data_IF_799072850963
#
_entry.id   IF_799072850963
#
_cell.length_a   1.000
_cell.length_b   1.000
_cell.length_c   1.000
_cell.angle_alpha   90.00
_cell.angle_beta   90.00
_cell.angle_gamma   90.00
#
_symmetry.space_group_name_H-M   'P 1'
#
loop_
_entity.id
_entity.type
_entity.pdbx_description
1 polymer ?
#
# COMPACT_ATOMS: atom_id res chain seq x y z
N UNK A 1 -56.99 41.32 7.19
CA UNK A 1 -56.93 39.93 8.14
C UNK A 1 -56.37 39.11 7.71
N UNK A 2 -54.75 38.54 7.93
CA UNK A 2 -54.29 38.46 9.03
C UNK A 2 -53.16 38.60 9.46
N UNK A 3 -52.51 38.57 10.52
CA UNK A 3 -51.41 38.31 10.55
C UNK A 3 -50.92 36.66 10.84
N UNK A 4 -49.49 36.67 11.03
CA UNK A 4 -48.83 35.55 11.18
C UNK A 4 -47.91 35.96 12.82
N UNK A 5 -47.69 34.76 13.36
CA UNK A 5 -47.22 34.76 14.76
C UNK A 5 -46.43 33.45 15.10
N UNK A 6 -45.40 33.45 14.85
CA UNK A 6 -45.10 32.32 15.77
C UNK A 6 -44.28 30.94 15.93
N UNK A 7 -43.50 30.14 16.06
CA UNK A 7 -41.94 30.49 17.29
C UNK A 7 -40.99 29.49 16.72
N UNK A 8 -39.87 29.99 16.47
CA UNK A 8 -38.88 29.34 16.08
C UNK A 8 -38.10 28.73 18.19
N UNK A 9 -37.70 27.75 17.80
CA UNK A 9 -36.59 27.52 19.20
C UNK A 9 -35.42 28.70 19.79
N UNK A 10 -35.17 28.35 20.64
CA UNK A 10 -34.20 29.41 20.90
C UNK A 10 -32.77 29.01 20.66
N UNK A 11 -31.77 29.47 20.65
CA UNK A 11 -30.42 29.16 20.31
C UNK A 11 -29.44 27.87 21.27
N UNK A 12 -28.57 27.43 21.17
CA UNK A 12 -28.38 26.50 22.18
C UNK A 12 -26.93 26.95 22.19
N UNK A 13 -27.07 27.18 23.71
CA UNK A 13 -25.28 28.27 23.80
C UNK A 13 -24.84 26.59 24.98
N UNK A 14 -23.76 26.53 24.54
CA UNK A 14 -22.67 25.47 24.70
C UNK A 14 -21.33 25.93 23.97
N UNK A 15 -19.94 26.43 24.27
CA UNK A 15 -19.52 25.86 25.33
C UNK A 15 -18.01 25.16 24.72
N UNK A 16 -17.10 25.77 24.27
CA UNK A 16 -16.50 25.55 23.49
C UNK A 16 -15.50 24.63 24.21
N UNK A 17 -14.91 23.56 23.94
CA UNK A 17 -13.73 22.67 24.18
C UNK A 17 -13.22 23.11 22.91
N UNK A 18 -12.18 23.68 23.07
CA UNK A 18 -10.93 24.25 22.03
C UNK A 18 -9.85 22.94 22.54
N UNK A 19 -10.05 21.58 22.38
CA UNK A 19 -8.06 21.20 22.51
C UNK A 19 -7.24 21.84 21.67
N UNK A 20 -7.05 22.96 22.38
CA UNK A 20 -5.46 23.20 21.35
C UNK A 20 -4.54 22.47 21.50
N UNK A 21 -4.10 21.87 20.42
CA UNK A 21 -3.04 21.53 20.19
C UNK A 21 -1.69 22.09 20.72
N UNK A 22 -0.80 22.10 21.56
CA UNK A 22 0.64 22.82 21.83
C UNK A 22 1.63 21.98 20.78
N UNK A 23 1.76 23.27 19.88
CA UNK A 23 2.47 21.82 19.21
C UNK A 23 4.04 23.23 19.52
N UNK A 24 4.82 22.23 20.32
CA UNK A 24 6.20 23.21 20.69
C UNK A 24 7.29 22.96 19.57
N UNK A 25 7.56 24.09 18.76
CA UNK A 25 8.76 24.39 17.99
C UNK A 25 9.55 24.78 18.54
N UNK A 26 11.10 24.57 18.98
CA UNK A 26 12.34 24.76 19.75
C UNK A 26 13.54 24.76 18.84
N UNK A 27 13.74 26.23 18.54
CA UNK A 27 14.93 26.60 18.03
C UNK A 27 16.18 26.87 19.30
N UNK A 28 17.08 26.37 18.80
CA UNK A 28 18.46 26.43 19.86
C UNK A 28 19.03 27.25 19.34
N UNK A 29 19.19 28.25 19.32
CA UNK A 29 20.03 29.24 19.50
C UNK A 29 20.59 30.23 21.11
N UNK A 30 21.69 29.97 21.32
CA UNK A 30 21.89 30.81 22.70
C UNK A 30 20.89 31.30 23.58
N UNK A 31 20.86 30.31 24.27
CA UNK A 31 20.20 30.59 25.94
C UNK A 31 18.96 31.39 26.46
N UNK A 32 18.24 31.79 24.51
CA UNK A 32 16.78 32.31 25.67
C UNK A 32 15.71 31.52 25.15
N UNK A 33 14.54 31.06 25.61
CA UNK A 33 13.39 30.40 25.22
C UNK A 33 13.03 31.50 24.72
N UNK A 34 12.03 31.47 23.26
CA UNK A 34 10.99 32.40 23.09
C UNK A 34 9.93 31.28 22.62
N UNK A 35 8.33 30.93 23.63
CA UNK A 35 7.29 30.83 22.99
C UNK A 35 6.45 31.60 22.12
N UNK A 36 6.34 30.79 20.69
CA UNK A 36 6.00 31.26 19.78
C UNK A 36 4.37 30.45 20.27
N UNK A 37 3.30 30.39 20.77
CA UNK A 37 1.48 30.15 20.72
C UNK A 37 1.43 30.25 19.28
N UNK A 38 1.26 29.61 18.41
CA UNK A 38 0.78 29.31 16.49
C UNK A 38 -0.66 28.72 16.95
N UNK A 39 -1.24 29.87 16.64
CA UNK A 39 -2.94 30.05 16.66
C UNK A 39 -3.33 29.73 15.02
N UNK A 40 -4.37 27.88 16.04
CA UNK A 40 -4.82 27.53 14.77
C UNK A 40 -5.03 27.22 13.59
N UNK A 41 -4.45 26.98 12.47
CA UNK A 41 -5.14 27.34 10.73
C UNK A 41 -3.48 27.34 9.78
N UNK A 42 -2.77 27.22 10.14
CA UNK A 42 -1.72 27.66 9.31
C UNK A 42 -0.91 25.80 9.47
N UNK A 43 -0.37 25.38 8.34
CA UNK A 43 0.53 24.49 8.70
C UNK A 43 2.30 24.72 8.56
N UNK A 44 2.58 24.16 10.04
CA UNK A 44 3.73 24.39 10.35
C UNK A 44 4.63 23.93 8.89
N UNK A 45 5.82 25.02 8.97
CA UNK A 45 7.27 24.84 7.84
C UNK A 45 8.25 24.00 8.85
N UNK A 46 8.87 23.14 8.95
CA UNK A 46 9.95 22.47 9.73
C UNK A 46 11.14 23.01 8.27
N UNK A 47 12.24 24.13 9.15
CA UNK A 47 13.47 24.09 8.11
C UNK A 47 14.40 23.06 9.00
N UNK A 48 15.10 22.14 8.65
CA UNK A 48 16.34 21.22 9.14
C UNK A 48 17.45 21.68 8.91
N UNK A 49 18.54 22.01 10.34
CA UNK A 49 19.72 22.62 10.08
C UNK A 49 20.71 21.33 10.67
N UNK A 50 20.25 19.92 10.47
CA UNK A 50 21.12 19.07 10.77
C UNK A 50 21.66 18.35 9.37
N UNK A 51 22.90 17.88 9.76
CA UNK A 51 23.32 16.82 8.55
C UNK A 51 23.01 15.27 9.01
N UNK A 52 22.67 14.55 7.84
CA UNK A 52 22.46 13.42 8.00
C UNK A 52 23.63 12.42 7.63
N UNK A 53 23.73 11.61 8.90
CA UNK A 53 25.35 10.92 8.55
C UNK A 53 25.07 9.28 7.52
N UNK A 54 25.75 8.84 6.93
CA UNK A 54 25.58 8.38 6.18
C UNK A 54 25.58 6.43 6.79
N UNK A 55 24.63 6.16 6.24
CA UNK A 55 24.28 4.23 5.96
C UNK A 55 23.77 3.73 5.18
N UNK A 56 25.03 2.91 4.48
CA UNK A 56 24.40 1.75 3.92
C UNK A 56 24.23 1.48 2.30
N UNK A 57 24.65 1.10 1.37
CA UNK A 57 24.68 0.86 -0.04
C UNK A 57 22.74 0.02 -0.11
N UNK A 58 21.91 0.64 -0.48
CA UNK A 58 20.58 -0.10 -0.99
C UNK A 58 19.43 0.83 -0.82
N UNK A 59 18.89 1.43 -2.20
CA UNK A 59 17.78 1.83 -2.72
C UNK A 59 17.87 3.42 -2.65
N UNK A 60 17.99 4.69 -3.06
CA UNK A 60 17.06 5.27 -3.38
C UNK A 60 16.82 6.74 -2.40
N UNK A 61 18.35 6.98 -1.70
CA UNK A 61 18.54 7.57 -0.61
C UNK A 61 19.01 9.08 -1.20
N UNK A 62 17.67 9.60 -1.76
CA UNK A 62 18.42 11.21 -1.86
C UNK A 62 18.89 11.74 -0.74
N UNK A 63 20.28 12.39 -1.21
CA UNK A 63 20.60 13.28 0.36
C UNK A 63 20.03 14.64 -0.09
N UNK A 64 19.15 15.33 1.11
CA UNK A 64 18.40 16.46 0.82
C UNK A 64 19.44 17.62 1.60
N UNK A 65 19.42 18.37 0.47
CA UNK A 65 20.16 19.81 0.54
C UNK A 65 19.43 20.50 1.82
N UNK A 66 20.98 21.16 2.39
CA UNK A 66 20.51 22.48 3.31
C UNK A 66 18.93 23.43 3.60
N UNK A 67 18.53 23.50 2.45
CA UNK A 67 17.65 24.25 2.13
C UNK A 67 16.24 23.28 1.95
N UNK A 68 16.39 22.40 1.89
CA UNK A 68 14.96 21.33 2.16
C UNK A 68 14.22 21.79 3.29
N UNK A 69 12.81 22.07 2.92
CA UNK A 69 11.82 22.40 3.86
C UNK A 69 10.43 21.12 3.41
N UNK A 70 9.75 20.70 4.33
CA UNK A 70 8.12 19.76 4.17
C UNK A 70 7.61 20.44 4.85
N UNK A 71 6.19 20.56 4.49
CA UNK A 71 5.06 21.06 5.36
C UNK A 71 4.63 19.74 6.10
N UNK A 72 4.37 20.19 7.27
CA UNK A 72 3.72 19.08 8.29
C UNK A 72 2.25 19.09 8.24
N UNK A 73 1.04 18.41 6.88
CA UNK A 73 0.06 18.26 6.86
C UNK A 73 -0.45 17.33 7.96
N UNK A 74 0.15 16.16 7.71
CA UNK A 74 -0.25 15.05 8.62
C UNK A 74 0.20 14.93 9.83
N UNK A 75 -0.25 14.32 11.12
CA UNK A 75 0.20 14.18 11.98
C UNK A 75 -0.56 12.84 12.96
N UNK A 76 0.20 11.79 13.09
CA UNK A 76 -0.18 10.23 13.80
C UNK A 76 0.39 10.02 14.70
N UNK A 77 -0.21 9.86 16.01
CA UNK A 77 0.68 9.36 17.32
C UNK A 77 0.74 7.75 17.23
N UNK A 78 1.92 7.64 17.66
CA UNK A 78 2.45 6.10 17.51
C UNK A 78 3.28 5.64 18.97
N UNK A 79 3.01 6.41 19.88
CA UNK A 79 3.55 6.34 21.59
C UNK A 79 4.67 5.37 21.11
N UNK A 80 6.01 5.42 21.83
CA UNK A 80 6.60 6.93 21.72
C UNK A 80 6.93 7.52 20.83
N UNK A 81 6.87 6.99 19.41
CA UNK A 81 6.65 7.61 18.17
C UNK A 81 5.59 8.48 17.95
N UNK A 82 6.00 9.24 16.97
CA UNK A 82 5.49 10.08 16.08
C UNK A 82 5.48 10.65 14.40
N UNK A 83 4.54 10.35 13.75
CA UNK A 83 4.37 9.49 12.22
C UNK A 83 4.25 11.41 11.83
N UNK A 84 4.94 11.62 11.23
CA UNK A 84 4.27 13.65 10.53
C UNK A 84 4.28 13.01 8.90
N UNK A 85 3.72 13.76 8.04
CA UNK A 85 3.79 13.50 6.98
C UNK A 85 3.27 14.84 6.30
N UNK A 86 3.99 15.06 4.94
CA UNK A 86 3.22 16.43 3.84
C UNK A 86 4.50 16.98 2.51
N UNK A 87 3.77 17.53 1.84
CA UNK A 87 4.31 18.02 0.67
C UNK A 87 6.18 18.51 1.03
N UNK A 88 6.89 18.37 -0.05
CA UNK A 88 8.20 18.70 0.18
C UNK A 88 8.60 19.80 -1.09
N UNK A 89 9.74 20.61 -0.65
CA UNK A 89 9.77 21.66 -1.68
C UNK A 89 11.19 21.07 -2.60
N UNK A 90 11.42 20.24 -2.45
CA UNK A 90 13.18 19.36 -2.82
C UNK A 90 12.93 19.49 -4.72
N UNK A 91 11.56 19.36 -5.38
CA UNK A 91 11.99 19.36 -6.84
C UNK A 91 10.94 20.20 -7.20
N UNK A 92 11.02 21.60 -7.80
CA UNK A 92 9.56 22.27 -8.30
C UNK A 92 8.61 21.71 -9.34
N UNK A 93 9.47 20.77 -10.07
CA UNK A 93 8.42 19.98 -11.24
C UNK A 93 7.92 18.79 -10.92
N UNK A 94 8.26 18.39 -9.70
CA UNK A 94 7.53 16.71 -9.46
C UNK A 94 7.16 17.28 -8.03
N UNK A 95 5.93 16.91 -7.81
CA UNK A 95 4.97 16.58 -6.29
C UNK A 95 5.87 15.52 -5.60
N UNK A 96 6.05 16.12 -4.30
CA UNK A 96 6.36 14.95 -3.64
C UNK A 96 5.96 15.22 -2.36
N UNK A 97 5.82 13.97 -1.62
CA UNK A 97 5.56 13.97 -0.13
C UNK A 97 6.89 13.14 0.87
N UNK A 98 7.32 13.89 2.04
CA UNK A 98 7.54 13.30 2.87
C UNK A 98 7.11 12.66 4.09
N UNK A 99 7.63 11.63 4.44
CA UNK A 99 7.48 11.13 5.38
C UNK A 99 8.01 10.71 6.82
N UNK A 100 8.55 11.28 8.05
CA UNK A 100 8.95 11.07 9.13
C UNK A 100 8.83 10.17 9.94
N UNK A 101 9.07 9.16 10.64
CA UNK A 101 9.08 8.38 12.24
C UNK A 101 10.11 9.09 12.64
N UNK A 102 9.51 9.82 14.11
CA UNK A 102 10.18 10.64 15.46
C UNK A 102 10.32 9.84 16.55
N UNK A 103 11.33 9.60 17.05
CA UNK A 103 11.10 9.57 18.94
C UNK A 103 11.99 10.55 19.59
N UNK A 104 10.66 11.14 20.59
CA UNK A 104 11.23 12.42 20.96
C UNK A 104 11.55 13.39 20.02
N UNK A 105 12.68 13.78 19.91
CA UNK A 105 13.29 14.92 18.99
C UNK A 105 13.96 14.15 17.85
N UNK A 106 13.97 13.11 17.80
CA UNK A 106 14.82 12.21 16.95
C UNK A 106 14.54 11.91 16.06
N UNK A 107 14.54 12.21 14.44
CA UNK A 107 14.33 11.64 13.25
C UNK A 107 15.13 10.06 13.05
N UNK A 108 14.14 8.94 13.74
CA UNK A 108 14.74 7.47 12.87
C UNK A 108 14.22 6.69 11.65
N UNK A 109 13.87 7.31 11.04
CA UNK A 109 13.70 6.78 9.54
C UNK A 109 12.58 7.94 9.09
N UNK A 110 12.77 8.17 7.89
CA UNK A 110 12.32 9.13 6.63
C UNK A 110 12.26 8.43 5.41
N UNK A 111 11.13 8.97 4.89
CA UNK A 111 10.98 8.21 3.02
C UNK A 111 10.43 9.98 2.21
N UNK A 112 10.92 9.77 0.87
CA UNK A 112 10.41 10.95 0.23
C UNK A 112 10.17 10.18 -0.71
N UNK A 113 8.63 10.43 -1.27
CA UNK A 113 8.22 9.60 -2.79
C UNK A 113 7.41 10.82 -3.10
N UNK A 114 6.70 10.24 -4.61
CA UNK A 114 5.70 10.72 -4.92
C UNK A 114 4.94 11.31 -4.05
N UNK A 115 4.00 10.66 -3.31
CA UNK A 115 3.51 10.11 -2.51
C UNK A 115 3.82 9.48 -1.23
N UNK A 116 3.35 9.81 -0.24
CA UNK A 116 3.56 8.81 1.15
C UNK A 116 2.46 9.15 2.18
N UNK A 117 1.72 7.66 3.16
CA UNK A 117 0.98 8.17 3.60
C UNK A 117 1.07 7.01 4.69
N UNK A 118 0.55 7.44 6.04
CA UNK A 118 0.93 6.61 7.19
C UNK A 118 -0.87 6.44 8.03
N UNK A 119 -0.56 4.84 8.23
CA UNK A 119 -2.11 4.46 9.08
C UNK A 119 -1.10 3.57 10.04
N UNK A 120 -1.82 3.29 10.86
CA UNK A 120 -1.56 2.00 11.97
C UNK A 120 -2.99 1.12 12.39
N UNK A 121 -2.66 -0.01 12.66
CA UNK A 121 -3.54 -1.51 12.61
C UNK A 121 -2.49 -2.49 13.44
N UNK A 122 -3.27 -3.02 14.45
CA UNK A 122 -2.82 -3.99 14.96
C UNK A 122 -2.74 -5.61 13.75
N UNK A 123 -1.75 -5.70 13.58
CA UNK A 123 -1.44 -6.56 12.35
C UNK A 123 -1.35 -8.53 12.86
N UNK A 124 -0.37 -7.99 13.84
CA UNK A 124 -0.03 -9.38 14.62
C UNK A 124 -1.02 -9.76 15.99
N UNK A 125 -2.08 -9.53 16.11
CA UNK A 125 -2.88 -9.74 17.23
C UNK A 125 -2.25 -9.65 18.34
N UNK A 126 -0.85 -8.78 18.61
CA UNK A 126 -0.37 -9.00 20.34
C UNK A 126 -1.05 -7.54 20.59
N UNK A 127 -1.94 -6.31 20.19
CA UNK A 127 -2.69 -5.71 20.86
C UNK A 127 -1.50 -4.66 20.68
N UNK A 128 -0.94 -4.04 20.13
CA UNK A 128 0.20 -3.12 19.71
C UNK A 128 -0.20 -2.86 18.02
N UNK A 129 -0.69 -1.66 17.52
CA UNK A 129 -0.83 -1.57 16.49
C UNK A 129 0.21 -0.96 15.57
N UNK A 130 0.79 -1.57 14.35
CA UNK A 130 1.94 -1.73 13.24
C UNK A 130 1.39 -0.22 13.16
N UNK A 131 2.98 0.30 12.47
CA UNK A 131 2.59 1.37 11.29
C UNK A 131 2.92 1.07 9.96
N UNK A 132 1.95 1.49 9.33
CA UNK A 132 1.68 1.16 7.74
C UNK A 132 2.33 2.50 7.19
N UNK A 133 3.33 2.53 6.34
CA UNK A 133 3.66 3.35 5.19
C UNK A 133 3.69 3.03 4.02
N UNK A 134 2.46 3.44 3.47
CA UNK A 134 2.01 3.74 1.87
C UNK A 134 3.29 4.32 1.49
N UNK A 135 3.88 4.32 0.10
CA UNK A 135 4.42 5.40 -0.72
C UNK A 135 4.45 4.47 -2.09
N UNK A 136 4.35 5.75 -2.82
CA UNK A 136 3.80 5.73 -4.02
C UNK A 136 4.88 6.55 -4.97
N UNK A 137 5.19 5.98 -6.18
CA UNK A 137 6.73 6.47 -6.91
C UNK A 137 6.25 7.59 -8.16
N UNK A 138 4.45 7.28 -8.40
CA UNK A 138 4.17 8.68 -9.79
C UNK A 138 4.05 8.28 -11.05
N UNK A 139 4.18 6.96 -11.21
CA UNK A 139 4.04 6.18 -12.66
C UNK A 139 2.99 5.95 -12.69
N UNK A 140 2.17 6.41 -14.28
CA UNK A 140 1.05 6.09 -14.79
C UNK A 140 0.48 4.32 -14.56
N UNK A 141 1.48 3.13 -14.63
CA UNK A 141 1.61 2.24 -14.03
C UNK A 141 2.68 1.57 -13.31
N UNK A 142 3.14 2.52 -12.38
CA UNK A 142 3.99 1.71 -11.26
C UNK A 142 3.96 3.15 -10.08
N UNK A 143 4.32 2.69 -8.96
CA UNK A 143 4.40 1.57 -8.10
C UNK A 143 4.57 1.60 -6.77
N UNK A 144 3.63 0.71 -6.06
CA UNK A 144 3.14 0.95 -4.35
C UNK A 144 3.49 -0.10 -3.96
N UNK A 145 4.90 1.06 -2.72
CA UNK A 145 5.48 0.39 -1.79
C UNK A 145 4.86 0.59 -0.38
N UNK A 146 4.91 -0.75 0.66
CA UNK A 146 4.29 -1.13 1.62
C UNK A 146 5.77 -1.03 2.44
N UNK A 147 6.05 -0.10 3.55
CA UNK A 147 6.79 -0.48 4.65
C UNK A 147 6.26 -0.71 5.70
N UNK A 148 6.07 -1.79 6.77
CA UNK A 148 5.79 -1.76 7.75
C UNK A 148 6.27 -2.11 9.22
N UNK A 149 6.52 -1.54 9.98
CA UNK A 149 6.74 -1.12 11.11
C UNK A 149 6.30 -1.83 12.41
N UNK A 150 6.87 -1.84 13.62
CA UNK A 150 6.72 -2.81 14.74
C UNK A 150 7.06 -1.56 15.84
N UNK A 151 6.64 -1.25 16.63
CA UNK A 151 7.40 -1.00 17.94
C UNK A 151 7.59 -1.75 19.13
N UNK A 152 6.86 -3.19 18.56
CA UNK A 152 6.89 -3.97 19.98
C UNK A 152 7.97 -5.51 19.83
N UNK A 153 8.25 -5.79 20.43
CA UNK A 153 9.38 -5.21 21.65
C UNK A 153 9.89 -3.85 21.52
N UNK A 154 10.55 -3.61 20.29
CA UNK A 154 11.21 -2.83 19.97
C UNK A 154 11.52 -2.35 18.76
N UNK A 155 11.28 -0.92 18.33
CA UNK A 155 11.55 -0.59 17.00
C UNK A 155 11.76 -1.24 15.92
N UNK A 156 11.08 -1.73 14.69
CA UNK A 156 11.93 -2.36 13.68
C UNK A 156 11.18 -2.63 12.49
N UNK A 157 11.95 -2.22 11.48
CA UNK A 157 10.64 -2.45 9.64
C UNK A 157 10.83 -4.32 10.04
N UNK A 158 9.33 -4.67 9.97
CA UNK A 158 9.04 -5.95 9.83
C UNK A 158 8.43 -6.78 8.55
N UNK A 159 8.24 -5.56 7.30
CA UNK A 159 7.90 -6.09 5.95
C UNK A 159 8.19 -4.71 5.02
N UNK A 160 8.90 -5.31 4.07
CA UNK A 160 8.81 -4.37 2.70
C UNK A 160 7.57 -5.17 1.80
N UNK A 161 7.08 -4.27 1.28
CA UNK A 161 6.23 -5.49 0.59
C UNK A 161 5.88 -4.43 -0.73
N UNK A 162 5.96 -5.02 -1.73
CA UNK A 162 6.41 -4.35 -2.90
C UNK A 162 4.91 -4.66 -3.83
N UNK A 163 4.23 -4.12 -4.31
CA UNK A 163 2.93 -4.38 -5.09
C UNK A 163 2.92 -4.29 -6.19
N UNK A 164 3.75 -3.18 -6.54
CA UNK A 164 3.40 -2.48 -7.85
C UNK A 164 2.35 -2.19 -8.37
N UNK A 165 1.37 -2.26 -9.01
CA UNK A 165 -0.52 -2.01 -9.34
C UNK A 165 -1.03 -2.28 -8.31
N UNK A 166 -0.91 -3.72 -7.63
CA UNK A 166 -2.13 -4.33 -7.12
C UNK A 166 -2.49 -3.59 -6.15
N UNK A 167 -2.13 -2.87 -5.34
CA UNK A 167 -2.30 -1.98 -3.80
C UNK A 167 -1.87 -3.53 -2.91
N UNK A 168 -2.64 -3.00 -1.29
CA UNK A 168 -2.55 -3.72 -0.25
C UNK A 168 -3.67 -3.73 0.62
N UNK A 169 -4.10 -4.17 1.28
CA UNK A 169 -4.94 -4.30 2.33
C UNK A 169 -4.67 -5.21 3.16
N UNK A 170 -5.07 -4.97 4.41
CA UNK A 170 -4.88 -6.22 5.57
C UNK A 170 -6.30 -6.67 6.14
N UNK A 171 -6.32 -7.97 6.15
CA UNK A 171 -7.93 -8.37 6.43
C UNK A 171 -7.35 -10.04 7.30
N UNK A 172 -8.22 -10.53 8.09
CA UNK A 172 -8.25 -11.45 8.72
C UNK A 172 -8.27 -12.36 7.70
N UNK A 173 -8.21 -13.63 7.09
CA UNK A 173 -8.90 -14.38 6.28
C UNK A 173 -8.62 -15.66 6.43
N UNK A 174 -7.97 -16.13 7.47
CA UNK A 174 -8.19 -17.70 8.31
C UNK A 174 -9.04 -17.59 9.99
N UNK A 175 -9.50 -16.41 10.19
CA UNK A 175 -10.24 -16.07 11.42
C UNK A 175 -9.24 -16.51 12.57
N UNK A 176 -7.83 -16.42 12.67
CA UNK A 176 -7.36 -16.49 13.33
C UNK A 176 -6.63 -15.75 14.58
N UNK A 177 -6.97 -14.22 13.95
CA UNK A 177 -7.02 -12.80 15.03
C UNK A 177 -5.78 -12.47 14.24
N UNK A 178 -5.29 -12.63 13.29
CA UNK A 178 -3.40 -12.25 12.55
C UNK A 178 -4.38 -11.57 11.34
N UNK A 179 -3.84 -10.41 11.19
CA UNK A 179 -4.31 -10.08 9.48
C UNK A 179 -3.21 -10.03 8.44
N UNK A 180 -3.42 -10.76 7.28
CA UNK A 180 -3.32 -11.34 6.01
C UNK A 180 -3.12 -9.84 5.30
N UNK A 181 -1.81 -9.83 4.66
CA UNK A 181 -1.51 -8.59 3.68
C UNK A 181 -2.29 -8.96 2.22
N UNK A 182 -3.52 -8.78 1.91
CA UNK A 182 -4.25 -9.41 0.86
C UNK A 182 -3.62 -8.32 -1.06
N UNK A 183 -2.97 -8.30 -1.51
CA UNK A 183 -2.47 -7.79 -2.50
C UNK A 183 -3.24 -8.41 -3.77
N UNK A 184 -3.11 -7.68 -5.15
CA UNK A 184 -3.07 -8.02 -6.28
C UNK A 184 -1.74 -8.23 -7.23
N UNK A 185 -1.49 -9.35 -7.66
CA UNK A 185 -0.11 -9.44 -8.24
C UNK A 185 -0.09 -9.47 -9.67
N UNK A 186 0.59 -8.15 -9.69
CA UNK A 186 0.80 -7.65 -11.10
C UNK A 186 1.96 -8.10 -12.57
N UNK A 187 2.76 -9.08 -11.76
CA UNK A 187 3.95 -10.27 -12.70
C UNK A 187 3.03 -10.67 -14.05
N UNK A 188 1.98 -10.66 -14.08
CA UNK A 188 1.28 -11.29 -15.07
C UNK A 188 1.46 -9.70 -16.12
N UNK A 189 0.99 -8.67 -16.02
CA UNK A 189 0.88 -7.22 -16.57
C UNK A 189 1.98 -7.38 -17.66
N UNK A 190 1.30 -6.88 -18.93
CA UNK A 190 1.83 -6.82 -20.29
C UNK A 190 2.28 -8.07 -21.31
N UNK A 191 2.04 -9.05 -20.54
CA UNK A 191 3.03 -10.95 -20.90
C UNK A 191 2.70 -10.85 -22.38
N UNK A 192 1.27 -10.82 -22.76
CA UNK A 192 1.39 -11.31 -24.22
C UNK A 192 -0.35 -10.89 -24.17
N UNK A 193 -0.30 -9.52 -23.98
CA UNK A 193 -1.84 -8.85 -23.75
C UNK A 193 -1.52 -7.34 -23.59
N UNK A 194 -2.68 -6.91 -23.84
CA UNK A 194 -2.65 -5.30 -22.91
C UNK A 194 -2.58 -5.35 -21.31
N UNK A 195 -2.14 -4.00 -20.78
CA UNK A 195 -2.14 -3.74 -19.18
C UNK A 195 -3.95 -4.15 -18.74
N UNK A 196 -4.80 -3.55 -19.97
CA UNK A 196 -6.08 -3.24 -19.35
C UNK A 196 -6.78 -4.79 -19.51
N UNK A 197 -5.98 -5.26 -20.14
CA UNK A 197 -6.91 -7.18 -20.04
C UNK A 197 -5.61 -8.02 -19.43
N UNK A 198 -5.09 -7.27 -18.74
CA UNK A 198 -4.32 -8.50 -17.89
C UNK A 198 -4.62 -8.80 -16.77
N UNK A 199 -4.45 -10.09 -16.35
CA UNK A 199 -4.99 -10.89 -14.93
C UNK A 199 -4.01 -10.13 -13.98
N UNK A 200 -4.70 -9.95 -12.27
CA UNK A 200 -4.18 -10.10 -11.63
C UNK A 200 -4.62 -10.65 -10.26
N UNK A 201 -3.62 -11.80 -10.43
CA UNK A 201 -4.15 -12.92 -9.34
C UNK A 201 -3.75 -12.52 -7.87
N UNK A 202 -4.55 -13.10 -6.83
CA UNK A 202 -4.18 -12.63 -5.68
C UNK A 202 -3.06 -12.74 -5.11
N UNK A 203 -2.24 -11.98 -3.89
CA UNK A 203 -0.83 -12.43 -3.71
C UNK A 203 -0.70 -11.91 -1.95
N UNK A 204 -0.89 -13.22 -1.02
CA UNK A 204 -1.24 -13.01 0.41
C UNK A 204 0.02 -13.11 0.68
N UNK A 205 0.24 -12.03 2.04
CA UNK A 205 1.14 -12.16 2.94
C UNK A 205 0.92 -12.31 4.49
N UNK A 206 1.31 -13.32 5.05
CA UNK A 206 0.92 -13.48 6.69
C UNK A 206 2.10 -13.62 7.34
N UNK A 207 2.34 -13.14 8.50
CA UNK A 207 3.01 -12.91 9.64
C UNK A 207 3.63 -14.35 9.84
N UNK A 208 4.55 -14.17 9.91
CA UNK A 208 5.64 -15.88 10.34
C UNK A 208 7.06 -14.93 10.66
N UNK A 209 7.08 -15.52 12.54
CA UNK A 209 8.32 -15.66 12.86
C UNK A 209 8.96 -13.97 13.12
N UNK A 210 8.06 -12.75 12.94
CA UNK A 210 8.28 -11.68 13.09
C UNK A 210 8.32 -10.11 11.79
N UNK A 211 7.93 -10.90 10.91
CA UNK A 211 7.83 -10.28 9.82
C UNK A 211 6.66 -10.97 8.60
N UNK A 212 6.22 -10.42 8.09
CA UNK A 212 5.75 -10.86 6.73
C UNK A 212 5.93 -11.54 5.24
N UNK A 213 5.49 -13.09 5.37
CA UNK A 213 6.18 -13.66 4.07
C UNK A 213 5.18 -14.24 3.13
N UNK A 214 5.03 -13.89 1.81
CA UNK A 214 3.94 -14.42 0.91
C UNK A 214 4.00 -16.08 1.31
N UNK A 215 2.32 -16.30 1.27
CA UNK A 215 1.90 -17.44 1.53
C UNK A 215 0.58 -17.58 0.71
N UNK A 216 0.26 -17.07 -0.86
CA UNK A 216 -0.56 -17.24 -0.88
C UNK A 216 -1.46 -19.04 -1.22
N UNK A 217 -0.59 -19.70 -1.38
CA UNK A 217 -0.16 -20.98 -1.70
C UNK A 217 -1.62 -21.31 -0.22
N UNK A 218 -1.06 -21.04 0.86
CA UNK A 218 -1.81 -21.65 1.98
C UNK A 218 -3.45 -20.83 1.85
N UNK A 219 -3.91 -19.88 0.91
CA UNK A 219 -5.68 -19.90 0.98
C UNK A 219 -6.50 -20.54 -0.19
N UNK A 220 -6.21 -21.71 -0.43
CA UNK A 220 -6.19 -22.54 -1.68
C UNK A 220 -7.96 -22.43 -2.31
N UNK A 221 -8.88 -21.92 -1.08
CA UNK A 221 -10.15 -21.67 -1.70
C UNK A 221 -10.48 -20.14 -1.79
N UNK A 222 -9.59 -19.08 -1.55
CA UNK A 222 -9.62 -17.90 -1.75
C UNK A 222 -9.38 -18.09 -3.21
N UNK A 223 -8.26 -18.59 -3.81
CA UNK A 223 -7.68 -19.15 -5.09
C UNK A 223 -8.83 -19.61 -6.35
N UNK A 224 -9.32 -20.78 -5.71
CA UNK A 224 -10.30 -21.60 -6.53
C UNK A 224 -11.85 -20.26 -6.71
N UNK A 225 -12.25 -19.61 -5.34
CA UNK A 225 -13.40 -18.89 -6.08
C UNK A 225 -12.82 -17.19 -6.99
N UNK A 226 -11.61 -17.07 -6.98
CA UNK A 226 -11.40 -16.20 -8.22
C UNK A 226 -10.71 -16.93 -9.27
N UNK A 227 -10.66 -17.75 -9.47
CA UNK A 227 -10.35 -18.55 -10.70
C UNK A 227 -11.46 -18.71 -11.59
N UNK A 228 -12.75 -19.30 -10.84
CA UNK A 228 -14.13 -19.48 -11.13
C UNK A 228 -14.44 -18.46 -12.08
N UNK A 229 -14.13 -16.89 -11.30
CA UNK A 229 -14.02 -15.62 -12.27
C UNK A 229 -13.86 -15.75 -13.74
N UNK A 230 -12.70 -17.08 -14.38
CA UNK A 230 -12.17 -16.96 -15.44
C UNK A 230 -12.68 -18.44 -16.21
N UNK A 231 -13.52 -19.26 -15.35
CA UNK A 231 -14.23 -19.99 -16.02
C UNK A 231 -15.94 -19.63 -16.76
N UNK A 232 -16.21 -18.56 -15.93
CA UNK A 232 -17.36 -17.98 -16.68
C UNK A 232 -17.56 -18.15 -17.71
N UNK A 233 -19.20 -17.97 -18.32
CA UNK A 233 -18.73 -18.45 -20.03
C UNK A 233 -18.44 -16.87 -20.34
N UNK A 234 -18.48 -16.74 -22.07
CA UNK A 234 -17.64 -15.72 -22.41
C UNK A 234 -19.34 -15.50 -23.10
N UNK A 235 -18.65 -14.04 -23.64
CA UNK A 235 -19.52 -13.60 -24.42
C UNK A 235 -20.02 -14.43 -25.85
N UNK A 236 -21.30 -14.36 -26.15
CA UNK A 236 -21.64 -15.50 -27.03
C UNK A 236 -21.56 -15.30 -28.29
N UNK A 237 -20.74 -13.96 -28.72
CA UNK A 237 -20.21 -13.72 -30.14
C UNK A 237 -18.72 -13.97 -29.75
N UNK A 238 -17.99 -14.47 -30.82
CA UNK A 238 -16.49 -15.35 -30.80
C UNK A 238 -15.75 -14.17 -31.87
N UNK A 239 -16.51 -13.15 -32.45
CA UNK A 239 -16.00 -11.96 -33.30
C UNK A 239 -16.34 -11.03 -32.57
N UNK A 240 -16.68 -10.46 -31.55
CA UNK A 240 -16.13 -9.70 -30.82
C UNK A 240 -15.11 -9.21 -30.57
N UNK A 241 -14.69 -8.15 -30.52
CA UNK A 241 -13.32 -7.86 -30.24
C UNK A 241 -12.92 -7.76 -28.97
N UNK A 242 -13.68 -7.64 -27.64
CA UNK A 242 -13.57 -7.35 -26.55
C UNK A 242 -13.02 -8.97 -26.21
N UNK A 243 -13.87 -9.68 -26.69
CA UNK A 243 -13.88 -11.51 -27.04
C UNK A 243 -12.34 -12.23 -26.94
N UNK A 244 -12.04 -11.46 -28.22
CA UNK A 244 -10.21 -11.58 -28.80
C UNK A 244 -9.05 -11.19 -27.91
N UNK A 245 -9.55 -9.74 -26.85
CA UNK A 245 -8.19 -9.15 -26.21
C UNK A 245 -8.47 -10.34 -24.87
N UNK A 246 -9.85 -10.57 -24.60
CA UNK A 246 -9.84 -11.44 -23.19
C UNK A 246 -9.50 -12.68 -23.29
N UNK A 247 -9.53 -13.63 -24.76
CA UNK A 247 -9.18 -14.57 -24.61
C UNK A 247 -7.57 -15.66 -24.06
N UNK A 248 -6.58 -14.71 -24.29
CA UNK A 248 -5.54 -14.99 -23.66
C UNK A 248 -5.03 -14.99 -22.70
N UNK A 249 -5.51 -13.67 -21.96
CA UNK A 249 -5.12 -13.20 -20.34
C UNK A 249 -6.38 -14.44 -19.91
N UNK A 250 -7.27 -14.41 -20.31
CA UNK A 250 -8.58 -15.48 -19.37
C UNK A 250 -7.69 -17.41 -19.66
N UNK A 251 -7.25 -17.36 -20.53
CA UNK A 251 -6.14 -18.90 -20.45
C UNK A 251 -5.00 -19.20 -19.83
N UNK A 252 -4.84 -17.32 -19.83
CA UNK A 252 -3.18 -17.33 -18.79
C UNK A 252 -3.65 -17.10 -17.42
N UNK A 253 -4.34 -16.42 -17.09
CA UNK A 253 -5.08 -16.47 -15.64
C UNK A 253 -5.76 -18.32 -15.15
N UNK A 254 -5.83 -18.86 -15.90
CA UNK A 254 -6.65 -20.00 -15.17
C UNK A 254 -5.35 -21.36 -15.16
N UNK A 255 -4.28 -21.21 -16.28
CA UNK A 255 -3.10 -21.82 -16.09
C UNK A 255 -2.31 -21.19 -14.68
N UNK A 256 -2.32 -19.85 -14.80
CA UNK A 256 -1.81 -19.15 -13.19
C UNK A 256 -1.89 -19.44 -12.11
N UNK A 257 -3.64 -19.35 -11.89
CA UNK A 257 -4.28 -19.80 -10.96
C UNK A 257 -4.30 -21.64 -10.21
N UNK A 258 -4.25 -22.37 -11.23
CA UNK A 258 -3.94 -23.42 -11.13
C UNK A 258 -2.44 -23.68 -11.04
N UNK A 259 -1.61 -23.08 -11.54
CA UNK A 259 -0.15 -23.41 -10.80
C UNK A 259 0.01 -23.13 -9.33
N UNK A 260 -0.84 -22.08 -9.02
CA UNK A 260 -0.64 -21.45 -7.53
C UNK A 260 -1.76 -22.62 -6.63
N UNK A 261 -2.55 -23.53 -7.35
CA UNK A 261 -3.18 -24.45 -6.74
C UNK A 261 -2.17 -25.96 -6.57
N UNK A 262 -1.45 -25.89 -7.21
CA UNK A 262 -0.35 -27.38 -7.45
C UNK A 262 -1.40 -28.31 -8.12
N UNK A 263 -2.56 -27.40 -9.56
CA UNK A 263 -3.32 -28.49 -10.09
C UNK A 263 -3.11 -27.81 -11.61
N UNK A 264 -1.97 -27.84 -12.17
CA UNK A 264 -1.39 -27.97 -13.31
C UNK A 264 -2.42 -28.88 -14.40
N UNK A 265 -2.35 -29.55 -14.39
CA UNK A 265 -2.97 -30.63 -15.43
C UNK A 265 -4.71 -30.32 -15.33
N UNK A 266 -5.15 -30.18 -14.44
CA UNK A 266 -6.85 -29.72 -13.93
C UNK A 266 -6.90 -28.31 -15.16
N UNK A 267 -5.55 -27.26 -15.52
CA UNK A 267 -6.07 -26.55 -16.80
C UNK A 267 -6.16 -26.51 -17.56
N UNK A 268 -5.47 -28.30 -17.96
CA UNK A 268 -5.14 -28.48 -19.50
C UNK A 268 -6.88 -29.14 -19.20
N UNK A 269 -7.35 -30.06 -18.09
CA UNK A 269 -8.51 -30.85 -18.60
C UNK A 269 -9.78 -29.36 -18.06
N UNK A 270 -9.52 -28.27 -17.83
CA UNK A 270 -10.82 -26.87 -18.06
C UNK A 270 -10.76 -26.74 -19.30
N UNK A 271 -9.10 -26.49 -20.10
CA UNK A 271 -9.50 -25.44 -21.31
C UNK A 271 -9.77 -26.95 -22.19
N UNK A 272 -9.48 -27.85 -22.69
CA UNK A 272 -10.02 -28.76 -23.30
C UNK A 272 -11.71 -28.91 -23.19
N UNK A 273 -12.68 -28.63 -22.17
CA UNK A 273 -13.74 -28.16 -22.25
C UNK A 273 -14.19 -27.01 -22.96
N UNK A 274 -13.32 -25.96 -22.23
CA UNK A 274 -13.88 -24.27 -22.42
C UNK A 274 -13.27 -24.21 -23.44
N UNK A 275 -12.63 -24.33 -24.14
CA UNK A 275 -11.25 -23.60 -25.22
C UNK A 275 -10.55 -24.82 -25.79
N UNK A 276 -10.57 -25.88 -26.67
CA UNK A 276 -9.60 -26.85 -26.75
C UNK A 276 -8.28 -26.44 -27.96
N UNK A 277 -9.03 -25.18 -28.34
CA UNK A 277 -8.01 -24.35 -29.49
C UNK A 277 -6.73 -24.02 -28.74
N UNK A 278 -7.19 -23.63 -27.60
CA UNK A 278 -5.83 -22.64 -26.90
C UNK A 278 -4.99 -23.68 -26.37
N UNK A 279 -5.23 -25.21 -26.29
CA UNK A 279 -4.17 -26.32 -25.56
C UNK A 279 -2.77 -25.92 -26.04
N UNK A 280 -2.64 -26.18 -27.06
CA UNK A 280 -1.11 -25.64 -27.77
C UNK A 280 -0.66 -24.30 -27.42
N UNK A 281 -1.36 -23.30 -27.20
CA UNK A 281 -0.63 -21.77 -26.58
C UNK A 281 -0.22 -22.30 -25.23
N UNK A 282 -1.61 -22.93 -24.87
CA UNK A 282 -1.07 -22.97 -23.50
C UNK A 282 -0.08 -23.94 -23.01
N UNK A 283 0.17 -24.83 -23.50
CA UNK A 283 1.33 -25.67 -23.54
C UNK A 283 2.81 -25.00 -23.84
N UNK A 284 2.56 -23.90 -24.88
CA UNK A 284 3.76 -22.99 -25.40
C UNK A 284 4.39 -22.22 -23.86
N UNK A 285 3.23 -21.71 -23.32
CA UNK A 285 3.66 -20.69 -22.47
C UNK A 285 3.02 -21.17 -21.17
N UNK A 286 3.59 -22.51 -20.39
CA UNK A 286 3.36 -22.80 -19.63
C UNK A 286 4.12 -22.65 -18.73
N UNK A 287 5.77 -22.61 -18.62
CA UNK A 287 6.78 -22.47 -18.43
C UNK A 287 7.16 -20.98 -17.89
N UNK A 288 6.74 -20.26 -18.61
CA UNK A 288 6.96 -18.72 -18.86
C UNK A 288 5.90 -17.96 -17.56
N UNK A 289 4.68 -17.91 -17.43
CA UNK A 289 3.35 -18.27 -16.79
C UNK A 289 3.98 -18.73 -15.47
N UNK A 290 4.47 -20.38 -15.41
CA UNK A 290 5.17 -20.67 -14.19
C UNK A 290 6.27 -19.66 -13.09
N UNK A 291 7.64 -19.30 -14.03
CA UNK A 291 8.61 -18.44 -13.99
C UNK A 291 7.90 -17.24 -13.07
N UNK A 292 6.78 -16.37 -14.03
CA UNK A 292 6.40 -15.25 -13.82
C UNK A 292 5.72 -15.31 -11.71
N UNK A 293 4.89 -16.82 -11.80
CA UNK A 293 4.07 -16.98 -10.74
C UNK A 293 5.28 -17.41 -9.33
N UNK A 294 6.19 -17.41 -9.85
CA UNK A 294 7.24 -18.32 -8.97
C UNK A 294 7.88 -16.94 -8.15
N UNK A 295 8.08 -15.45 -8.95
CA UNK A 295 8.43 -14.03 -8.89
C UNK A 295 7.51 -14.04 -7.74
N UNK A 296 6.26 -14.33 -7.14
CA UNK A 296 5.62 -13.63 -6.08
C UNK A 296 6.57 -13.40 -4.45
N UNK A 297 6.89 -14.41 -4.74
CA UNK A 297 8.09 -14.70 -3.48
C UNK A 297 9.20 -13.82 -3.02
N UNK A 298 9.28 -13.03 -4.39
CA UNK A 298 10.24 -11.56 -4.26
C UNK A 298 9.79 -10.07 -4.12
N UNK A 299 8.17 -10.58 -3.61
CA UNK A 299 7.11 -9.25 -3.03
C UNK A 299 7.00 -9.01 -1.79
N UNK A 300 8.21 -9.81 -0.77
CA UNK A 300 8.10 -9.52 0.60
C UNK A 300 9.99 -9.83 0.97
N UNK A 301 10.10 -9.02 1.64
CA UNK A 301 11.84 -9.15 1.98
C UNK A 301 12.44 -8.33 2.54
#
# INVERSE_FOLDING_TARGET
MERKLSRRPPPISGGGLFIGIIVVVMIAAAGFVVLQIVESGKPAEITLDTPLEEAGEGDGDILLEADSTYVVEHYLPWDPYVVTWGPTNLDPDLPQTRIEITLQDAVIEASVDYLCEGETKDLDGDGSDELIVWAYSGGAHCCSQYYIYTRHPAFRRIGSIYTGNGGLQFKDLDGDGVLEGVGNYDGLAYYDWSYAASPFPPIIFKWRDGGFVEETKAFPDLLRERLETYLYPQPADPNDPDYKEQRFPRVGAVLAYCILLDEEERAFALMKKLDPEMIPWMQEHREAIRALMAGMKERAG
#
